data_IF_965505814254
#
_entry.id   IF_965505814254
#
_cell.length_a   1.000
_cell.length_b   1.000
_cell.length_c   1.000
_cell.angle_alpha   90.00
_cell.angle_beta   90.00
_cell.angle_gamma   90.00
#
_symmetry.space_group_name_H-M   'P 1'
#
loop_
_entity.id
_entity.type
_entity.pdbx_description
1 polymer ?
#
# COMPACT_ATOMS: atom_id res chain seq x y z
N UNK A 1 4.87 7.71 30.53
CA UNK A 1 4.01 7.03 30.39
C UNK A 1 4.72 5.60 29.56
N UNK A 2 3.43 4.73 29.91
CA UNK A 2 4.67 3.41 29.32
C UNK A 2 4.17 3.11 27.62
N UNK A 3 4.94 2.43 26.93
CA UNK A 3 4.97 2.37 25.52
C UNK A 3 3.47 1.30 25.26
N UNK A 4 2.62 0.43 26.23
CA UNK A 4 1.77 -0.19 26.33
C UNK A 4 0.51 0.88 26.43
N UNK A 5 0.51 1.54 26.79
CA UNK A 5 -0.78 3.30 27.07
C UNK A 5 -0.63 4.18 25.07
N UNK A 6 0.99 4.30 25.01
CA UNK A 6 0.82 4.82 23.98
C UNK A 6 0.20 3.90 22.54
N UNK A 7 0.42 2.82 22.26
CA UNK A 7 -0.23 1.38 21.78
C UNK A 7 -1.53 1.55 21.76
N UNK A 8 -1.79 1.82 23.04
CA UNK A 8 -3.04 1.27 23.13
C UNK A 8 -4.06 2.65 22.89
N UNK A 9 -3.02 4.24 22.88
CA UNK A 9 -4.03 5.50 22.02
C UNK A 9 -4.28 5.15 20.84
N UNK A 10 -3.18 5.01 20.16
CA UNK A 10 -3.03 4.85 18.88
C UNK A 10 -4.27 4.47 17.83
N UNK A 11 -3.94 2.81 18.38
CA UNK A 11 -5.07 1.91 18.47
C UNK A 11 -6.72 2.04 18.24
N UNK A 12 -7.04 2.80 19.41
CA UNK A 12 -7.74 3.44 19.90
C UNK A 12 -8.60 4.77 18.66
N UNK A 13 -7.49 5.64 17.94
CA UNK A 13 -7.98 6.60 16.80
C UNK A 13 -8.16 5.52 15.75
N UNK A 14 -7.42 4.57 15.26
CA UNK A 14 -7.36 3.97 14.44
C UNK A 14 -8.89 3.24 13.82
N UNK A 15 -9.70 2.52 15.01
CA UNK A 15 -10.52 2.39 14.99
C UNK A 15 -11.62 3.14 13.97
N UNK A 16 -11.97 4.45 14.81
CA UNK A 16 -13.04 5.41 14.09
C UNK A 16 -12.44 6.13 12.92
N UNK A 17 -11.44 5.25 12.09
CA UNK A 17 -10.99 5.88 10.60
C UNK A 17 -11.51 5.37 9.49
N UNK A 18 -11.54 5.44 8.27
CA UNK A 18 -12.25 4.78 7.43
C UNK A 18 -10.80 4.31 6.19
N UNK A 19 -9.70 5.18 6.43
CA UNK A 19 -8.75 5.80 5.36
C UNK A 19 -7.30 5.58 6.28
N UNK A 20 -6.30 5.00 5.69
CA UNK A 20 -5.05 4.81 6.26
C UNK A 20 -3.82 5.37 5.44
N UNK A 21 -3.33 6.53 5.15
CA UNK A 21 -2.40 7.05 4.28
C UNK A 21 -1.10 6.73 5.15
N UNK A 22 -0.52 6.02 4.13
CA UNK A 22 1.46 5.69 4.71
C UNK A 22 2.28 6.39 3.71
N UNK A 23 3.04 6.94 4.68
CA UNK A 23 4.23 8.48 4.37
C UNK A 23 5.33 7.53 4.04
N UNK A 24 5.79 7.19 2.65
CA UNK A 24 6.84 6.79 2.28
C UNK A 24 8.25 7.66 2.19
N UNK A 25 9.26 7.96 3.00
CA UNK A 25 10.48 8.72 2.84
C UNK A 25 11.32 7.55 2.90
N UNK A 26 12.93 7.98 2.63
CA UNK A 26 13.74 7.42 2.62
C UNK A 26 14.45 5.87 3.62
N UNK A 27 13.45 6.31 4.74
CA UNK A 27 13.97 5.92 6.35
C UNK A 27 12.53 4.74 6.60
N UNK A 28 11.45 5.29 6.00
CA UNK A 28 10.02 4.08 5.95
C UNK A 28 9.71 3.09 4.90
N UNK A 29 10.80 3.27 4.31
CA UNK A 29 10.92 2.47 2.99
C UNK A 29 10.72 0.72 3.44
N UNK A 30 11.38 0.55 4.02
CA UNK A 30 11.44 -0.42 4.56
C UNK A 30 11.60 -0.57 6.46
N UNK A 31 11.36 -1.63 6.70
CA UNK A 31 10.78 -1.42 8.33
C UNK A 31 12.10 -2.06 9.25
N UNK A 32 12.29 -1.25 10.35
CA UNK A 32 12.98 -1.52 11.29
C UNK A 32 12.90 -2.72 11.58
N UNK A 33 14.50 -3.39 12.39
CA UNK A 33 13.93 -5.33 12.63
C UNK A 33 14.81 -4.91 13.99
N UNK A 34 14.50 -5.33 14.92
CA UNK A 34 15.11 -5.68 16.06
C UNK A 34 16.53 -6.84 15.60
N UNK A 35 17.27 -6.50 17.11
CA UNK A 35 18.83 -7.38 16.64
C UNK A 35 18.20 -9.05 17.02
N UNK A 36 17.02 -9.52 16.81
CA UNK A 36 16.57 -10.87 16.95
C UNK A 36 16.18 -10.81 15.05
N UNK A 37 15.63 -10.27 14.40
CA UNK A 37 15.31 -9.86 13.14
C UNK A 37 13.88 -9.74 13.63
N UNK A 38 12.79 -9.89 14.57
CA UNK A 38 11.37 -9.08 14.35
C UNK A 38 11.21 -7.59 14.27
N UNK A 39 10.01 -7.21 13.49
CA UNK A 39 9.80 -5.63 13.22
C UNK A 39 9.49 -5.37 14.47
N UNK A 40 10.26 -4.20 14.77
CA UNK A 40 10.27 -3.23 15.54
C UNK A 40 10.08 -1.80 15.10
N UNK A 41 8.80 -1.33 14.81
CA UNK A 41 8.81 -0.35 13.81
C UNK A 41 7.10 0.02 14.13
N UNK A 42 6.82 0.71 14.92
CA UNK A 42 5.78 1.53 14.67
C UNK A 42 5.12 2.00 13.36
N UNK A 43 5.35 2.37 12.68
CA UNK A 43 4.80 2.37 11.02
C UNK A 43 4.31 1.19 10.96
N UNK A 44 5.23 -0.15 11.01
CA UNK A 44 4.81 -1.80 10.39
C UNK A 44 3.21 -1.88 11.29
N UNK A 45 3.46 -1.29 12.71
CA UNK A 45 2.20 -1.80 13.91
C UNK A 45 1.10 -1.46 13.30
N UNK A 46 1.04 0.08 12.91
CA UNK A 46 0.15 0.73 12.53
C UNK A 46 -0.64 0.27 11.31
N UNK A 47 0.09 0.23 10.14
CA UNK A 47 -0.38 -0.37 8.91
C UNK A 47 -1.01 -1.97 9.05
N UNK A 48 -0.14 -2.86 9.74
CA UNK A 48 -1.14 -3.93 10.28
C UNK A 48 -2.02 -3.81 10.79
N UNK A 49 -2.97 -2.98 11.90
CA UNK A 49 -3.99 -2.65 12.66
C UNK A 49 -4.64 -2.00 11.60
N UNK A 50 -4.13 -1.47 11.16
CA UNK A 50 -5.40 -0.75 9.94
C UNK A 50 -5.98 -2.22 8.86
N UNK A 51 -4.88 -2.84 8.56
CA UNK A 51 -5.14 -4.27 7.65
C UNK A 51 -6.00 -5.09 8.22
N UNK A 52 -5.79 -4.83 9.62
CA UNK A 52 -6.57 -6.13 10.29
C UNK A 52 -8.16 -6.39 11.12
N UNK A 53 -9.17 -7.43 10.20
CA UNK A 53 -10.09 -7.24 10.69
C UNK A 53 -10.45 -8.00 12.12
N UNK A 54 -11.10 -6.84 12.86
CA UNK A 54 -11.77 -7.96 14.48
C UNK A 54 -12.55 -7.04 14.95
N UNK A 55 -13.39 -7.43 16.34
CA UNK A 55 -14.44 -7.21 16.98
C UNK A 55 -14.16 -6.11 17.19
N UNK A 56 -15.08 -4.59 16.30
CA UNK A 56 -14.96 -2.91 16.07
C UNK A 56 -14.11 -2.85 15.51
N UNK A 57 -12.94 -3.25 14.40
CA UNK A 57 -12.10 -2.86 13.23
C UNK A 57 -12.10 -3.10 11.93
N UNK A 58 -12.83 -2.88 10.99
CA UNK A 58 -12.93 -3.27 9.92
C UNK A 58 -11.68 -2.75 9.00
N UNK A 59 -10.92 -3.70 8.13
CA UNK A 59 -9.60 -3.41 7.09
C UNK A 59 -9.90 -1.99 6.56
N UNK A 60 -9.33 -0.85 6.79
CA UNK A 60 -9.32 0.36 6.01
C UNK A 60 -9.09 0.34 5.05
N UNK A 61 -9.32 1.01 3.96
CA UNK A 61 -8.68 1.56 2.77
C UNK A 61 -7.70 2.33 3.06
N UNK A 62 -6.11 1.95 2.15
CA UNK A 62 -5.15 2.17 2.53
C UNK A 62 -4.33 2.89 1.20
N UNK A 63 -3.75 4.00 1.56
CA UNK A 63 -3.04 4.53 -0.18
C UNK A 63 -1.51 4.82 0.93
N UNK A 64 0.00 4.25 -0.15
CA UNK A 64 1.21 4.99 0.09
C UNK A 64 1.55 5.97 -0.56
N UNK A 65 2.14 6.75 0.21
CA UNK A 65 2.41 8.34 -0.75
C UNK A 65 3.96 8.16 -0.32
N UNK A 66 4.45 8.31 -1.44
CA UNK A 66 6.03 8.49 -1.23
C UNK A 66 6.92 9.84 -2.00
N UNK A 67 7.92 10.16 -0.89
CA UNK A 67 8.29 11.22 -1.21
C UNK A 67 9.62 11.51 -2.41
N UNK A 68 9.46 12.37 -3.32
CA UNK A 68 10.68 12.35 -4.03
C UNK A 68 11.81 11.35 -4.10
N UNK A 69 12.72 11.63 -2.81
CA UNK A 69 13.57 11.65 -2.33
C UNK A 69 13.45 9.59 -2.02
N UNK A 70 12.44 9.32 -1.71
CA UNK A 70 12.10 7.94 -1.93
C UNK A 70 11.70 7.26 -3.08
N UNK A 71 11.32 7.95 -4.17
CA UNK A 71 11.28 7.58 -5.74
C UNK A 71 11.99 6.10 -6.27
N UNK A 72 13.38 6.66 -6.10
CA UNK A 72 14.46 5.51 -6.82
C UNK A 72 14.23 4.32 -5.82
N UNK A 73 13.59 3.99 -4.47
CA UNK A 73 13.82 3.19 -3.75
C UNK A 73 12.16 2.41 -3.50
N UNK A 74 11.15 2.87 -4.53
CA UNK A 74 9.85 1.98 -4.64
C UNK A 74 9.51 1.78 -5.95
N UNK A 75 10.52 2.46 -6.99
CA UNK A 75 10.18 2.25 -8.83
C UNK A 75 11.10 2.63 -9.50
N UNK A 76 11.22 1.83 -10.67
CA UNK A 76 12.21 2.22 -11.49
C UNK A 76 11.23 2.44 -13.05
N UNK A 77 11.79 3.32 -13.62
CA UNK A 77 10.80 3.38 -15.27
C UNK A 77 11.65 2.24 -15.80
N UNK A 78 10.68 2.05 -16.55
CA UNK A 78 10.90 0.57 -17.71
C UNK A 78 10.09 0.11 -18.80
N UNK A 79 9.89 -0.69 -19.72
CA UNK A 79 9.27 -0.94 -20.66
C UNK A 79 8.97 -2.06 -20.73
N UNK A 80 7.40 -2.79 -21.19
CA UNK A 80 7.28 -3.99 -21.20
C UNK A 80 6.22 -4.17 -22.60
N UNK A 81 6.72 -5.11 -23.40
CA UNK A 81 5.99 -5.96 -24.95
C UNK A 81 4.58 -6.79 -24.12
N UNK A 82 3.44 -5.84 -24.05
CA UNK A 82 2.21 -6.60 -24.00
C UNK A 82 2.04 -7.50 -25.13
N UNK A 83 2.05 -8.48 -24.86
CA UNK A 83 1.34 -9.44 -26.15
C UNK A 83 -0.34 -9.21 -26.52
N UNK A 84 -0.98 -9.03 -25.79
CA UNK A 84 -2.38 -8.45 -26.36
C UNK A 84 -2.52 -7.60 -26.76
N UNK A 85 -1.36 -6.14 -26.51
CA UNK A 85 -1.71 -5.06 -27.15
C UNK A 85 -0.75 -5.40 -28.74
N UNK A 86 0.16 -6.12 -28.53
CA UNK A 86 1.57 -6.21 -29.66
C UNK A 86 1.93 -4.80 -29.70
N UNK A 87 2.63 -4.14 -29.03
CA UNK A 87 3.10 -3.10 -28.71
C UNK A 87 4.11 -3.18 -27.12
N UNK A 88 5.03 -2.68 -27.48
CA UNK A 88 5.84 -1.99 -26.18
C UNK A 88 5.83 -0.70 -25.62
N UNK A 89 5.09 -0.81 -23.83
CA UNK A 89 4.84 0.18 -23.36
C UNK A 89 5.68 0.63 -22.36
N UNK A 90 5.63 2.33 -21.92
CA UNK A 90 6.14 2.83 -20.90
C UNK A 90 5.77 2.09 -19.56
N UNK A 91 6.54 1.86 -18.65
CA UNK A 91 5.59 2.12 -17.61
C UNK A 91 6.69 1.71 -16.24
N UNK A 92 6.18 1.20 -15.02
CA UNK A 92 7.23 1.86 -14.07
C UNK A 92 7.11 0.08 -13.31
N UNK A 93 8.11 0.10 -12.73
CA UNK A 93 8.65 -1.76 -12.18
C UNK A 93 8.24 -0.89 -10.82
N UNK A 94 7.55 -2.02 -9.81
CA UNK A 94 7.29 -1.58 -8.56
C UNK A 94 8.78 -2.57 -7.75
N UNK A 95 9.68 -1.96 -6.96
CA UNK A 95 10.94 -2.55 -6.36
C UNK A 95 10.34 -3.41 -5.31
N UNK A 96 11.25 -4.49 -4.98
CA UNK A 96 11.04 -4.78 -3.33
C UNK A 96 11.26 -3.68 -2.75
N UNK A 97 11.02 -3.95 -1.55
CA UNK A 97 10.80 -3.21 0.17
C UNK A 97 10.49 -4.24 0.95
N UNK A 98 11.09 -3.86 2.35
CA UNK A 98 10.32 -5.02 3.17
C UNK A 98 9.23 -4.07 3.58
N UNK A 99 8.36 -4.16 3.15
CA UNK A 99 7.24 -3.01 3.84
C UNK A 99 5.74 -3.96 3.39
N UNK A 100 4.97 -3.67 4.72
CA UNK A 100 3.42 -4.58 4.34
C UNK A 100 2.43 -3.75 3.14
N UNK A 101 2.70 -2.56 3.09
CA UNK A 101 2.25 -1.53 1.87
C UNK A 101 2.62 -2.24 0.46
N UNK A 102 3.94 -2.50 0.26
CA UNK A 102 4.49 -3.50 -0.60
C UNK A 102 3.99 -5.15 -1.11
N UNK A 103 3.39 -5.52 -0.33
CA UNK A 103 2.51 -6.98 -0.06
C UNK A 103 1.24 -6.63 -0.62
N UNK A 104 0.55 -5.57 -0.70
CA UNK A 104 -0.57 -5.32 -0.92
C UNK A 104 -1.01 -4.52 -2.22
N UNK A 105 0.12 -4.61 -3.06
CA UNK A 105 0.31 -4.05 -3.91
C UNK A 105 0.54 -4.80 -5.29
N UNK A 106 -0.28 -4.68 -6.38
CA UNK A 106 -0.33 -5.76 -7.68
C UNK A 106 -0.87 -7.47 -7.13
N UNK A 107 -1.78 -6.88 -6.02
CA UNK A 107 -2.47 -8.06 -5.61
C UNK A 107 -3.37 -8.87 -5.61
N UNK A 108 -4.24 -7.95 -7.24
CA UNK A 108 -5.37 -8.09 -7.47
C UNK A 108 -5.31 -9.71 -8.04
N UNK A 109 -6.80 -10.25 -7.33
CA UNK A 109 -7.07 -12.10 -8.00
C UNK A 109 -7.06 -11.67 -10.12
N UNK A 110 -6.81 -13.19 -10.49
CA UNK A 110 -6.66 -12.58 -11.77
C UNK A 110 -8.24 -12.54 -12.36
N UNK A 111 -8.86 -12.62 -12.13
CA UNK A 111 -10.34 -13.07 -12.25
C UNK A 111 -11.08 -11.59 -12.35
N UNK A 112 -10.54 -10.60 -11.52
CA UNK A 112 -10.85 -9.21 -11.51
C UNK A 112 -9.60 -8.52 -11.70
N UNK A 113 -8.77 -8.73 -12.39
CA UNK A 113 -7.93 -8.04 -12.65
C UNK A 113 -8.05 -6.99 -14.02
N UNK A 114 -8.40 -5.59 -13.70
CA UNK A 114 -8.76 -4.89 -14.96
C UNK A 114 -7.38 -4.73 -16.32
N UNK A 115 -6.65 -4.39 -16.01
CA UNK A 115 -5.04 -4.23 -17.12
C UNK A 115 -5.47 -5.80 -17.88
N UNK A 116 -5.99 -6.07 -18.79
CA UNK A 116 -5.73 -7.14 -19.88
C UNK A 116 -4.25 -7.78 -20.62
N UNK A 117 -3.33 -6.72 -20.06
CA UNK A 117 -1.83 -7.15 -20.57
C UNK A 117 -1.39 -8.17 -19.21
N UNK A 118 -1.11 -9.16 -19.76
CA UNK A 118 0.41 -10.23 -19.38
C UNK A 118 1.28 -9.07 -18.06
N UNK A 119 1.69 -8.91 -16.96
CA UNK A 119 2.67 -8.80 -16.16
C UNK A 119 2.16 -6.81 -16.51
N UNK A 120 1.22 -6.53 -16.46
CA UNK A 120 1.16 -5.02 -16.50
C UNK A 120 -0.05 -4.72 -15.47
N UNK A 121 -0.03 -3.77 -14.49
CA UNK A 121 -1.29 -3.70 -13.63
C UNK A 121 -1.68 -1.85 -13.90
N UNK A 122 -3.00 -2.34 -13.90
CA UNK A 122 -3.63 -0.56 -13.39
C UNK A 122 -3.08 -0.03 -12.17
N UNK A 123 -2.91 0.82 -12.02
CA UNK A 123 -2.76 2.03 -10.52
C UNK A 123 -3.63 2.23 -10.12
N UNK A 124 -5.02 2.15 -10.40
CA UNK A 124 -6.09 2.87 -9.58
C UNK A 124 -6.79 1.34 -9.14
N UNK A 125 -6.77 0.17 -9.94
CA UNK A 125 -7.57 -0.64 -9.83
C UNK A 125 -6.34 -2.60 -9.45
N UNK A 126 -5.55 -2.45 -9.57
CA UNK A 126 -5.39 -3.66 -9.55
C UNK A 126 -4.14 -4.12 -8.42
N UNK A 127 -4.44 -2.59 -7.71
CA UNK A 127 -3.53 -2.81 -6.19
C UNK A 127 -4.29 -2.53 -5.25
N UNK A 128 -4.70 -3.10 -3.81
CA UNK A 128 -5.29 -2.82 -3.01
C UNK A 128 -4.72 -1.49 -2.30
N UNK A 129 -3.31 -1.06 -2.65
CA UNK A 129 -2.90 -0.32 -1.68
C UNK A 129 -1.76 0.46 -3.43
N UNK A 130 -2.63 1.78 -3.21
CA UNK A 130 -1.88 2.25 -4.41
C UNK A 130 -0.64 2.98 -3.94
N UNK A 131 -0.13 3.20 -4.83
CA UNK A 131 1.29 3.99 -4.61
C UNK A 131 1.38 4.83 -5.23
N UNK A 132 1.54 6.59 -4.59
CA UNK A 132 1.49 7.63 -5.36
C UNK A 132 2.75 8.64 -5.13
N UNK A 133 3.04 9.28 -5.72
CA UNK A 133 4.10 10.12 -5.58
C UNK A 133 3.24 11.68 -4.34
N UNK A 134 4.07 12.12 -3.35
CA UNK A 134 3.54 12.94 -2.62
C UNK A 134 3.23 14.29 -3.73
N UNK A 135 3.44 14.35 -5.00
CA UNK A 135 3.11 15.65 -5.61
C UNK A 135 1.49 15.34 -5.90
N UNK A 136 1.81 14.25 -6.99
CA UNK A 136 0.38 13.85 -7.53
C UNK A 136 -0.78 13.74 -6.30
N UNK A 137 -0.27 13.14 -5.11
CA UNK A 137 -1.56 13.25 -4.25
C UNK A 137 -2.09 14.82 -3.67
N UNK A 138 -0.74 15.46 -4.02
CA UNK A 138 -1.26 17.09 -3.14
C UNK A 138 -2.24 17.56 -4.09
N UNK A 139 -2.14 17.32 -5.38
CA UNK A 139 -2.87 18.06 -6.48
C UNK A 139 -3.89 17.04 -6.91
N UNK A 140 -4.42 16.19 -6.38
CA UNK A 140 -5.73 15.59 -6.22
C UNK A 140 -6.04 14.28 -5.25
N UNK A 141 -6.16 14.65 -3.89
CA UNK A 141 -5.84 13.86 -2.56
C UNK A 141 -7.12 13.37 -2.64
N UNK A 142 -8.46 13.68 -3.02
CA UNK A 142 -10.14 13.52 -3.15
C UNK A 142 -9.82 12.49 -3.31
N UNK A 143 -9.39 12.07 -4.64
CA UNK A 143 -9.64 11.16 -6.03
C UNK A 143 -8.90 10.00 -5.23
N UNK A 144 -7.59 9.84 -4.12
CA UNK A 144 -6.86 8.73 -4.05
C UNK A 144 -7.52 8.18 -2.88
N UNK A 145 -7.61 9.29 -1.89
CA UNK A 145 -9.02 8.53 -0.48
C UNK A 145 -10.41 8.03 -1.02
N UNK A 146 -10.86 8.43 -2.31
CA UNK A 146 -12.40 8.20 -2.43
C UNK A 146 -11.84 6.24 -3.45
N UNK A 147 -11.19 6.56 -4.00
CA UNK A 147 -10.24 4.94 -4.80
C UNK A 147 -10.12 3.96 -3.54
N UNK A 148 -9.34 4.84 -2.39
CA UNK A 148 -9.16 3.76 -0.93
C UNK A 148 -10.04 3.25 -0.40
N UNK A 149 -11.54 3.83 -0.70
CA UNK A 149 -12.71 3.52 0.36
C UNK A 149 -13.16 2.49 -0.49
N UNK A 150 -13.06 2.63 -1.89
CA UNK A 150 -13.98 1.56 -2.95
C UNK A 150 -13.28 0.60 -2.83
N UNK A 151 -11.89 0.55 -2.86
CA UNK A 151 -11.09 -0.63 -2.82
C UNK A 151 -11.38 -1.30 -1.34
N UNK A 152 -11.16 -0.69 -0.21
CA UNK A 152 -11.76 -1.17 0.78
C UNK A 152 -13.49 -1.88 0.76
N UNK A 153 -14.02 -1.73 -0.33
CA UNK A 153 -15.70 -2.26 -0.37
C UNK A 153 -16.04 -3.32 -1.30
N UNK A 154 -14.18 -3.90 -1.96
CA UNK A 154 -14.24 -4.82 -2.93
C UNK A 154 -12.66 -5.59 -2.14
N UNK A 155 -12.96 -5.84 -1.21
CA UNK A 155 -11.54 -6.24 -0.65
C UNK A 155 -11.41 -8.13 -0.89
N UNK A 156 -12.57 -8.34 -1.20
CA UNK A 156 -12.42 -10.13 -1.61
C UNK A 156 -11.93 -10.05 -3.05
N UNK A 157 -12.00 -8.85 -4.01
CA UNK A 157 -10.92 -9.03 -5.12
C UNK A 157 -9.54 -9.10 -5.06
N UNK A 158 -9.51 -8.86 -3.35
CA UNK A 158 -7.48 -8.84 -3.85
C UNK A 158 -7.04 -10.34 -2.62
N UNK A 159 -5.59 -10.07 -3.11
CA UNK A 159 -5.33 -11.03 -2.17
C UNK A 159 -4.49 -10.10 -0.63
N UNK A 160 -5.20 -10.22 0.18
CA UNK A 160 -4.96 -9.13 1.48
C UNK A 160 -3.39 -9.71 2.37
N UNK A 161 -2.33 -8.84 2.33
CA UNK A 161 -1.16 -9.56 3.42
C UNK A 161 -1.43 -8.57 4.51
N UNK A 162 -1.54 -9.27 5.58
CA UNK A 162 -1.82 -8.48 6.85
C UNK A 162 -0.63 -8.18 7.96
N UNK A 163 -0.04 -9.50 6.70
CA UNK A 163 1.66 -9.37 7.77
C UNK A 163 2.75 -9.70 6.95
N UNK A 164 4.05 -9.12 7.72
CA UNK A 164 5.09 -9.72 6.96
C UNK A 164 5.53 -11.09 7.04
#
# INVERSE_FOLDING_TARGET
MSENIIKEYLYEKLKDTSVTIVLLTPEAVSYRKNWIGNYDDWLYDELRYSLEDRKNNRTNGVIAVYTDEAKDKVLDDSTHYCQHCQQTKSCRSLKYFDNLARKNMLNIKSVYKKNPCNDLYDDEHDSYISLVSLNDFKEDYSRYIQNAKDKRERLDEFNIAKRM
#
